data_IF_178565120496
#
_entry.id   IF_178565120496
#
_cell.length_a   1.000
_cell.length_b   1.000
_cell.length_c   1.000
_cell.angle_alpha   90.00
_cell.angle_beta   90.00
_cell.angle_gamma   90.00
#
_symmetry.space_group_name_H-M   'P 1'
#
loop_
_entity.id
_entity.type
_entity.pdbx_description
1 polymer ?
#
# COMPACT_ATOMS: atom_id res chain seq x y z
N UNK A 1 10.40 4.38 -5.45
CA UNK A 1 10.31 3.18 -4.70
C UNK A 1 11.21 2.95 -3.75
N UNK A 2 11.78 2.99 -3.89
CA UNK A 2 13.37 2.96 -2.92
C UNK A 2 14.11 4.65 -2.76
N UNK A 3 13.87 4.82 -0.90
CA UNK A 3 14.76 6.10 -0.52
C UNK A 3 15.72 6.02 0.04
N UNK A 4 16.99 5.80 -1.24
CA UNK A 4 18.40 5.99 -0.21
C UNK A 4 19.00 7.02 1.06
N UNK A 5 18.39 8.35 0.15
CA UNK A 5 18.87 9.40 1.27
C UNK A 5 17.93 9.37 2.87
N UNK A 6 16.78 8.47 2.34
CA UNK A 6 15.88 8.42 4.19
C UNK A 6 16.52 7.18 4.68
N UNK A 7 17.61 6.55 4.58
CA UNK A 7 18.08 5.16 5.27
C UNK A 7 18.71 6.03 6.24
N UNK A 8 19.34 7.12 6.39
CA UNK A 8 20.08 8.03 7.48
C UNK A 8 19.13 8.45 8.34
N UNK A 9 17.40 8.68 8.05
CA UNK A 9 16.90 9.68 8.95
C UNK A 9 16.55 9.61 10.03
N UNK A 10 15.60 9.98 10.56
CA UNK A 10 14.96 9.62 11.35
C UNK A 10 14.11 8.25 11.86
N UNK A 11 13.37 8.28 10.65
CA UNK A 11 12.83 6.97 10.19
C UNK A 11 13.44 6.37 9.20
N UNK A 12 14.55 5.21 9.37
CA UNK A 12 15.08 4.74 8.16
C UNK A 12 13.97 4.04 7.60
N UNK A 13 12.67 3.52 8.00
CA UNK A 13 12.09 2.51 7.38
C UNK A 13 11.36 3.34 6.34
N UNK A 14 11.56 4.77 6.38
CA UNK A 14 10.87 5.21 4.93
C UNK A 14 11.79 5.12 4.11
N UNK A 15 12.77 4.42 3.75
CA UNK A 15 13.43 3.52 2.54
C UNK A 15 12.71 3.34 1.63
N UNK A 16 11.28 2.47 2.04
CA UNK A 16 10.37 1.91 1.50
C UNK A 16 9.75 2.90 1.50
N UNK A 17 9.01 3.36 -0.06
CA UNK A 17 8.15 4.19 -0.37
C UNK A 17 7.77 5.31 0.31
N UNK A 18 8.71 5.90 0.93
CA UNK A 18 8.96 7.45 1.25
C UNK A 18 8.02 7.68 2.53
N UNK A 19 8.18 6.44 3.09
CA UNK A 19 6.70 6.60 4.41
C UNK A 19 5.06 6.81 4.37
N UNK A 20 4.19 7.22 5.30
CA UNK A 20 2.71 6.69 5.62
C UNK A 20 2.25 7.87 4.43
N UNK A 21 1.77 7.64 3.51
CA UNK A 21 0.89 8.29 2.50
C UNK A 21 -0.37 8.21 2.71
N UNK A 22 -1.63 8.49 2.51
CA UNK A 22 -3.47 8.08 2.40
C UNK A 22 -3.66 7.22 1.33
N UNK A 23 -3.06 7.84 0.10
CA UNK A 23 -2.79 6.97 -0.84
C UNK A 23 -1.58 7.15 -2.05
N UNK A 24 -0.72 5.99 -2.74
CA UNK A 24 -0.20 5.92 -3.47
C UNK A 24 -0.03 4.84 -4.79
N UNK A 25 0.20 5.50 -5.90
CA UNK A 25 0.18 4.67 -6.99
C UNK A 25 1.47 4.36 -7.32
N UNK A 26 1.45 2.93 -8.11
CA UNK A 26 2.77 2.35 -8.79
C UNK A 26 2.48 1.94 -9.74
N UNK A 27 3.03 2.27 -10.87
CA UNK A 27 2.62 1.46 -12.20
C UNK A 27 4.34 1.05 -12.68
N UNK A 28 3.70 -0.35 -13.09
CA UNK A 28 5.06 -0.94 -13.99
C UNK A 28 4.87 -1.16 -15.37
N UNK A 29 5.81 -0.17 -15.92
CA UNK A 29 5.56 -0.06 -17.53
C UNK A 29 6.23 -1.30 -18.17
N UNK A 30 7.02 -2.19 -17.47
CA UNK A 30 7.45 -3.32 -17.90
C UNK A 30 6.60 -4.96 -18.02
N UNK A 31 5.11 -4.70 -16.73
CA UNK A 31 4.33 -5.77 -17.09
C UNK A 31 3.77 -6.02 -18.35
N UNK A 32 3.66 -7.19 -19.13
CA UNK A 32 2.64 -7.11 -20.47
C UNK A 32 1.34 -7.20 -20.52
N UNK A 33 0.97 -7.71 -19.04
CA UNK A 33 -0.75 -8.10 -18.63
C UNK A 33 -1.30 -6.52 -18.37
N UNK A 34 -2.58 -6.94 -17.97
CA UNK A 34 -3.79 -5.52 -17.19
C UNK A 34 -3.68 -5.64 -15.66
N UNK A 35 -3.85 -7.00 -15.19
CA UNK A 35 -3.64 -7.42 -13.74
C UNK A 35 -3.57 -5.81 -12.66
N UNK A 36 -4.11 -5.78 -11.86
CA UNK A 36 -4.23 -4.12 -11.17
C UNK A 36 -4.46 -4.93 -9.67
N UNK A 37 -3.37 -4.15 -8.28
CA UNK A 37 -3.84 -4.86 -6.68
C UNK A 37 -3.88 -3.45 -6.13
N UNK A 38 -4.64 -3.41 -5.43
CA UNK A 38 -5.27 -2.84 -4.49
C UNK A 38 -4.97 -3.53 -2.73
N UNK A 39 -3.85 -2.67 -2.70
CA UNK A 39 -3.18 -3.02 -0.76
C UNK A 39 -3.81 -1.56 0.20
N UNK A 40 -4.72 -2.24 1.13
CA UNK A 40 -5.43 -1.63 2.12
C UNK A 40 -3.66 -2.06 3.54
N UNK A 41 -3.36 -0.67 3.87
CA UNK A 41 -2.17 -1.75 4.64
C UNK A 41 -1.48 -0.16 5.61
N UNK A 42 -0.87 -0.64 6.30
CA UNK A 42 0.07 0.09 7.22
C UNK A 42 1.46 0.08 6.74
N UNK A 43 2.22 0.72 7.75
CA UNK A 43 3.61 0.39 7.67
C UNK A 43 4.37 -0.47 7.62
N UNK A 44 3.91 -0.87 8.05
CA UNK A 44 4.35 -2.86 7.60
C UNK A 44 4.63 -3.82 6.70
N UNK A 45 3.70 -3.26 5.86
CA UNK A 45 3.11 -3.17 4.40
C UNK A 45 3.91 -3.25 3.36
N UNK A 46 5.01 -1.38 3.87
CA UNK A 46 5.81 -1.16 2.98
C UNK A 46 7.09 -2.00 2.25
N UNK A 47 7.64 -2.42 2.85
CA UNK A 47 8.59 -3.51 2.93
C UNK A 47 8.12 -4.40 1.22
N UNK A 48 6.85 -5.49 1.55
CA UNK A 48 6.65 -6.28 0.80
C UNK A 48 6.06 -5.14 -0.75
N UNK A 49 5.68 -4.24 -0.30
CA UNK A 49 4.93 -4.28 -1.71
C UNK A 49 6.01 -3.72 -3.07
N UNK A 50 7.66 -3.97 -2.84
CA UNK A 50 8.24 -3.67 -3.96
C UNK A 50 8.41 -4.79 -5.11
N UNK A 51 8.28 -6.41 -4.40
CA UNK A 51 8.02 -7.61 -4.46
C UNK A 51 7.10 -8.00 -5.20
N UNK A 52 6.14 -7.28 -5.15
CA UNK A 52 4.81 -7.15 -5.63
C UNK A 52 4.79 -6.76 -7.24
N UNK A 53 5.28 -5.32 -7.54
CA UNK A 53 5.60 -4.90 -8.32
C UNK A 53 5.58 -5.48 -9.67
N UNK A 54 6.59 -6.81 -9.74
CA UNK A 54 6.56 -7.60 -10.95
C UNK A 54 5.69 -8.02 -11.79
N UNK A 55 4.61 -8.69 -10.85
CA UNK A 55 3.29 -9.39 -10.92
C UNK A 55 2.20 -8.45 -11.55
N UNK A 56 2.04 -7.15 -11.67
CA UNK A 56 0.86 -5.90 -11.86
C UNK A 56 1.35 -5.30 -12.73
N UNK A 57 -0.11 -4.55 -13.53
CA UNK A 57 0.46 -3.24 -14.06
C UNK A 57 0.01 -2.22 -12.90
N UNK A 58 -0.34 -2.35 -11.96
CA UNK A 58 -0.56 -1.22 -11.33
C UNK A 58 -0.71 -1.61 -9.84
N UNK A 59 -0.04 -0.90 -8.97
CA UNK A 59 -0.31 -1.29 -7.53
C UNK A 59 -0.85 0.30 -6.97
N UNK A 60 -2.24 0.10 -6.44
CA UNK A 60 -2.51 1.09 -5.50
C UNK A 60 -2.52 0.80 -4.20
N UNK A 61 -1.84 1.95 -3.14
CA UNK A 61 -1.41 1.75 -1.62
C UNK A 61 -2.77 2.49 -1.10
N UNK A 62 -3.61 2.28 -0.03
CA UNK A 62 -4.13 2.75 1.04
C UNK A 62 -3.92 2.44 2.44
N UNK A 63 -3.92 3.67 2.78
CA UNK A 63 -3.81 3.68 4.38
C UNK A 63 -5.46 4.36 4.83
N UNK A 64 -5.94 3.04 5.40
CA UNK A 64 -7.62 3.44 5.55
C UNK A 64 -7.49 4.63 7.25
N UNK A 65 -6.40 4.48 7.47
CA UNK A 65 -6.21 5.56 8.93
C UNK A 65 -6.28 6.67 8.94
N UNK A 66 -6.27 7.26 7.00
CA UNK A 66 -6.24 8.73 6.78
C UNK A 66 -7.13 8.69 5.87
N UNK A 67 -8.21 7.53 5.52
CA UNK A 67 -9.32 7.79 4.26
C UNK A 67 -10.49 7.26 5.10
N UNK A 68 -11.50 8.15 4.81
CA UNK A 68 -13.21 8.32 5.38
C UNK A 68 -13.33 6.77 5.05
N UNK A 69 -14.20 6.32 5.76
CA UNK A 69 -14.43 4.87 5.58
C UNK A 69 -15.57 4.70 4.70
N UNK A 70 -16.57 6.06 4.30
CA UNK A 70 -17.58 5.36 3.17
C UNK A 70 -16.60 5.99 1.83
N UNK A 71 -15.67 5.91 1.31
CA UNK A 71 -14.98 6.19 0.77
C UNK A 71 -13.93 5.51 0.32
N UNK A 72 -13.54 4.23 1.19
CA UNK A 72 -12.96 3.09 0.87
C UNK A 72 -13.47 2.13 -0.34
N UNK A 73 -14.60 1.92 -0.57
CA UNK A 73 -15.33 1.65 -1.66
C UNK A 73 -14.73 2.25 -3.33
N UNK A 74 -14.46 3.49 -3.27
CA UNK A 74 -14.68 4.22 -4.28
C UNK A 74 -13.08 3.55 -4.94
N UNK A 75 -11.95 2.89 -4.19
CA UNK A 75 -10.36 2.69 -4.59
C UNK A 75 -10.62 1.40 -5.09
N UNK A 76 -11.83 0.62 -4.83
CA UNK A 76 -12.06 -0.98 -5.34
C UNK A 76 -13.07 -1.03 -6.96
N UNK A 77 -12.61 -1.65 -7.48
CA UNK A 77 -13.00 -1.89 -8.58
C UNK A 77 -13.86 -3.59 -8.67
N UNK A 78 -15.26 -3.58 -8.83
CA UNK A 78 -15.76 -5.03 -8.18
C UNK A 78 -15.25 -6.40 -9.58
N UNK A 79 -14.88 -5.93 -10.47
CA UNK A 79 -14.64 -6.89 -11.69
C UNK A 79 -12.67 -6.68 -11.57
N UNK A 80 -11.71 -8.04 -11.66
CA UNK A 80 -10.94 -7.71 -12.42
C UNK A 80 -9.59 -7.28 -11.57
N UNK A 81 -10.02 -6.84 -10.54
CA UNK A 81 -8.76 -6.32 -9.74
C UNK A 81 -8.92 -7.19 -8.39
N UNK A 82 -7.29 -7.48 -8.14
CA UNK A 82 -6.40 -8.14 -6.43
C UNK A 82 -7.36 -7.15 -5.37
N UNK A 83 -7.17 -7.87 -4.48
CA UNK A 83 -7.58 -7.13 -3.47
C UNK A 83 -6.63 -7.50 -2.17
N UNK A 84 -5.56 -7.14 -1.67
CA UNK A 84 -4.92 -7.61 -0.26
C UNK A 84 -4.43 -6.52 0.75
N UNK A 85 -4.92 -7.39 2.11
CA UNK A 85 -5.13 -6.29 2.98
C UNK A 85 -3.78 -7.13 4.33
N UNK A 86 -3.00 -5.55 4.16
CA UNK A 86 -1.66 -5.88 4.98
C UNK A 86 -1.53 -4.94 6.22
N UNK A 87 -2.05 -5.23 7.42
CA UNK A 87 -2.21 -5.20 8.60
C UNK A 87 -0.86 -5.62 9.65
N UNK A 88 -0.16 -4.81 10.55
CA UNK A 88 -0.02 -5.63 11.74
C UNK A 88 -1.19 -6.54 12.65
N UNK A 89 -0.77 -7.50 13.19
CA UNK A 89 -1.48 -8.44 13.30
C UNK A 89 -2.26 -7.52 15.19
N UNK A 90 -0.85 -6.80 15.74
CA UNK A 90 -1.03 -5.63 16.80
C UNK A 90 -1.82 -4.65 16.55
N UNK A 91 -2.27 -4.21 15.42
CA UNK A 91 -3.46 -3.10 15.09
C UNK A 91 -4.16 -3.72 14.65
N UNK A 92 -4.41 -5.08 13.85
CA UNK A 92 -5.88 -5.29 14.08
C UNK A 92 -6.62 -6.12 14.67
N UNK A 93 -5.72 -6.28 15.96
CA UNK A 93 -5.97 -6.85 17.15
C UNK A 93 -7.11 -5.38 18.05
N UNK A 94 -6.15 -4.30 17.64
CA UNK A 94 -6.49 -2.96 18.14
C UNK A 94 -7.55 -1.91 17.12
N UNK A 95 -8.25 -2.87 16.03
CA UNK A 95 -9.03 -2.22 15.17
C UNK A 95 -9.99 -1.38 15.71
N UNK A 96 -10.88 -1.71 17.13
CA UNK A 96 -11.32 -0.27 17.55
C UNK A 96 -10.65 0.95 17.80
N UNK A 97 -9.70 1.26 17.27
CA UNK A 97 -8.96 2.75 17.32
C UNK A 97 -8.81 3.02 15.79
N UNK A 98 -8.81 1.72 14.51
CA UNK A 98 -9.47 2.81 13.24
C UNK A 98 -10.71 3.25 13.21
N UNK A 99 -10.41 4.46 13.14
CA UNK A 99 -12.29 5.16 12.59
C UNK A 99 -12.54 5.48 12.07
#
# INVERSE_FOLDING_TARGET
>A
IYSPELFQSVDPYNFFLAGPVASMEITNPLYEGEKELVIFRDSFGSSLVPLLIPYYSKITLIDIRYVPFGKIKDFVNPSGQDVLILYSAQLMNASYLLK
#
